data_IF_921372129263
#
_entry.id   IF_921372129263
#
_cell.length_a   1.000
_cell.length_b   1.000
_cell.length_c   1.000
_cell.angle_alpha   90.00
_cell.angle_beta   90.00
_cell.angle_gamma   90.00
#
_symmetry.space_group_name_H-M   'P 1'
#
loop_
_entity.id
_entity.type
_entity.pdbx_description
1 polymer ?
#
# COMPACT_ATOMS: atom_id res chain seq x y z
N UNK A 1 19.61 -7.04 10.27
CA UNK A 1 19.60 -5.83 10.32
C UNK A 1 19.93 -5.24 11.79
N UNK A 2 21.49 -4.61 11.23
CA UNK A 2 22.15 -3.84 12.99
C UNK A 2 21.24 -2.89 13.08
N UNK A 3 20.69 -2.85 14.60
CA UNK A 3 19.87 -1.26 14.70
C UNK A 3 20.64 -0.59 15.58
N UNK A 4 21.51 -0.90 15.77
CA UNK A 4 22.66 -0.03 16.23
C UNK A 4 24.09 0.20 15.60
N UNK A 5 24.62 1.18 15.21
CA UNK A 5 25.57 1.24 13.87
C UNK A 5 26.58 1.65 14.37
N UNK A 6 27.58 1.62 15.01
CA UNK A 6 28.80 2.69 15.74
C UNK A 6 29.12 3.45 14.47
N UNK A 7 29.18 4.86 15.02
CA UNK A 7 30.08 5.96 13.82
C UNK A 7 30.90 6.97 14.15
N UNK A 8 31.84 7.10 13.73
CA UNK A 8 32.81 8.59 14.37
C UNK A 8 32.29 10.09 14.05
N UNK A 9 31.94 10.53 14.97
CA UNK A 9 31.73 12.48 14.57
C UNK A 9 32.57 12.90 14.95
N UNK A 10 33.27 13.95 14.41
CA UNK A 10 34.28 15.40 14.38
C UNK A 10 33.51 16.20 15.47
N UNK A 11 33.63 16.87 16.68
CA UNK A 11 33.12 17.90 16.95
C UNK A 11 34.43 18.64 16.63
N UNK A 12 34.17 19.83 16.73
CA UNK A 12 34.96 21.17 16.92
C UNK A 12 35.19 21.49 18.58
N UNK A 13 36.28 21.94 18.71
CA UNK A 13 36.92 22.50 20.24
C UNK A 13 37.20 23.84 20.12
N UNK A 14 36.54 24.46 21.25
CA UNK A 14 37.64 25.71 21.04
C UNK A 14 38.80 26.10 21.02
N UNK A 15 39.16 26.98 19.82
CA UNK A 15 40.86 27.36 19.58
C UNK A 15 41.26 26.34 18.39
N UNK A 16 40.24 26.04 17.47
CA UNK A 16 40.10 25.13 16.33
C UNK A 16 40.46 23.91 16.10
N UNK A 17 40.86 23.18 17.38
CA UNK A 17 40.93 21.62 17.70
C UNK A 17 39.66 21.34 17.44
N UNK A 18 39.94 20.04 16.73
CA UNK A 18 39.00 18.93 16.38
C UNK A 18 39.40 17.63 17.07
N UNK A 19 38.14 17.45 18.00
CA UNK A 19 37.78 15.99 18.51
C UNK A 19 36.82 14.72 17.80
N UNK A 20 37.18 13.69 18.05
CA UNK A 20 36.74 12.88 17.37
C UNK A 20 35.74 12.03 18.54
N UNK A 21 34.54 11.92 18.24
CA UNK A 21 33.44 11.42 19.40
C UNK A 21 32.60 10.09 19.11
N UNK A 22 32.62 8.68 19.52
CA UNK A 22 31.84 8.05 19.14
C UNK A 22 30.53 8.19 19.37
N UNK A 23 29.53 7.98 17.92
CA UNK A 23 28.62 8.35 17.85
C UNK A 23 27.30 6.93 17.58
N UNK A 24 26.12 6.71 17.64
CA UNK A 24 25.88 5.54 17.02
C UNK A 24 24.53 6.09 15.93
N UNK A 25 24.75 5.52 15.05
CA UNK A 25 23.38 5.46 13.94
C UNK A 25 22.54 4.32 14.21
N UNK A 26 21.19 4.87 14.77
CA UNK A 26 20.06 4.13 15.20
C UNK A 26 18.73 4.35 14.34
N UNK A 27 18.81 2.89 14.24
CA UNK A 27 16.93 2.94 13.28
C UNK A 27 15.91 3.60 13.75
N UNK A 28 14.54 3.57 13.60
CA UNK A 28 13.28 4.26 13.83
C UNK A 28 13.10 2.92 15.43
N UNK A 29 12.92 1.64 14.67
CA UNK A 29 13.19 0.58 16.19
C UNK A 29 13.56 0.67 17.21
N UNK A 30 15.19 1.13 16.87
CA UNK A 30 16.19 1.00 18.14
C UNK A 30 15.48 2.35 18.82
N UNK A 31 15.58 3.72 18.38
CA UNK A 31 15.23 4.69 19.29
C UNK A 31 13.56 4.65 19.99
N UNK A 32 12.76 3.88 19.46
CA UNK A 32 11.40 3.10 20.05
C UNK A 32 12.41 2.59 21.05
N UNK A 33 12.89 1.60 21.66
CA UNK A 33 13.25 0.71 22.39
C UNK A 33 13.57 1.95 23.21
N UNK A 34 14.37 2.72 23.00
CA UNK A 34 15.62 3.51 23.66
C UNK A 34 14.39 4.34 24.55
N UNK A 35 13.47 5.03 24.12
CA UNK A 35 12.43 5.94 24.50
C UNK A 35 11.64 4.81 25.75
N UNK A 36 11.52 3.80 25.04
CA UNK A 36 10.30 2.88 25.92
C UNK A 36 11.07 2.91 27.30
N UNK A 37 12.00 2.11 26.93
CA UNK A 37 13.05 1.99 28.04
C UNK A 37 14.09 3.07 29.26
N UNK A 38 13.90 4.31 28.85
CA UNK A 38 15.12 5.40 28.95
C UNK A 38 13.58 6.54 30.26
N UNK A 39 14.32 6.91 31.05
CA UNK A 39 14.40 8.23 31.98
C UNK A 39 12.96 9.34 31.72
N UNK A 40 11.98 8.78 32.11
CA UNK A 40 11.28 10.16 31.57
C UNK A 40 11.30 11.21 32.45
N UNK A 41 12.51 11.54 33.19
CA UNK A 41 12.36 12.61 33.92
C UNK A 41 13.62 13.76 32.95
N UNK A 42 13.96 13.18 31.85
CA UNK A 42 15.08 13.54 30.64
C UNK A 42 13.79 14.09 29.47
N UNK A 43 14.09 15.37 29.57
CA UNK A 43 12.62 16.10 28.37
C UNK A 43 12.71 15.11 26.87
N UNK A 44 14.15 14.94 26.39
CA UNK A 44 13.88 14.24 24.67
C UNK A 44 13.82 12.83 25.01
N UNK A 45 13.26 11.74 26.21
CA UNK A 45 12.59 10.94 26.90
C UNK A 45 10.87 10.73 26.56
N UNK A 46 10.99 11.90 27.40
CA UNK A 46 9.62 12.15 27.95
C UNK A 46 8.90 12.58 26.45
N UNK A 47 9.32 13.41 25.58
CA UNK A 47 9.11 13.78 23.91
C UNK A 47 9.02 12.62 23.47
N UNK A 48 9.84 11.84 23.06
CA UNK A 48 10.08 10.54 22.07
C UNK A 48 8.50 9.53 22.83
N UNK A 49 8.42 9.60 24.50
CA UNK A 49 7.71 8.69 24.35
C UNK A 49 6.17 9.23 24.53
N UNK A 50 6.12 10.58 24.36
CA UNK A 50 4.82 11.22 24.02
C UNK A 50 4.47 11.04 22.20
N UNK A 51 5.38 10.91 21.54
CA UNK A 51 5.29 10.82 20.16
C UNK A 51 4.97 9.48 19.66
N UNK A 52 5.55 8.44 20.26
CA UNK A 52 5.44 7.44 19.74
C UNK A 52 3.86 6.60 20.57
N UNK A 53 3.67 7.24 21.81
CA UNK A 53 2.18 7.06 22.35
C UNK A 53 1.09 7.55 21.45
N UNK A 54 1.29 8.70 20.98
CA UNK A 54 0.51 9.29 20.15
C UNK A 54 0.41 8.55 18.45
N UNK A 55 1.63 8.39 17.68
CA UNK A 55 1.58 7.18 16.45
C UNK A 55 0.43 6.09 17.06
N UNK A 56 1.22 5.79 18.01
CA UNK A 56 0.40 4.08 18.51
C UNK A 56 -0.97 4.69 18.89
N UNK A 57 -1.68 5.34 19.17
CA UNK A 57 -3.19 5.74 19.44
C UNK A 57 -3.46 6.03 18.31
N UNK A 58 -3.05 6.59 17.24
CA UNK A 58 -3.82 6.96 15.74
C UNK A 58 -3.77 5.74 15.00
N UNK A 59 -2.90 4.64 15.21
CA UNK A 59 -3.20 3.41 14.84
C UNK A 59 -4.04 2.61 14.87
N UNK A 60 -4.07 2.46 16.07
CA UNK A 60 -5.29 2.09 17.21
C UNK A 60 -6.85 2.78 16.44
N UNK A 61 -6.46 4.08 16.81
CA UNK A 61 -8.35 4.54 15.93
C UNK A 61 -8.24 3.96 14.90
N UNK A 62 -7.53 4.45 13.68
CA UNK A 62 -7.78 3.96 12.70
C UNK A 62 -8.06 2.40 12.21
N UNK A 63 -7.48 1.25 13.01
CA UNK A 63 -7.43 0.21 13.01
C UNK A 63 -9.49 -0.26 13.57
N UNK A 64 -9.44 0.45 14.51
CA UNK A 64 -11.05 0.50 15.11
C UNK A 64 -11.72 1.12 14.36
N UNK A 65 -11.88 2.18 13.55
CA UNK A 65 -12.46 2.70 12.29
C UNK A 65 -12.67 2.02 11.29
N UNK A 66 -11.57 1.80 10.60
CA UNK A 66 -11.93 0.75 9.69
C UNK A 66 -12.78 -1.05 10.30
N UNK A 67 -12.40 -0.97 10.99
CA UNK A 67 -13.60 -2.70 11.76
C UNK A 67 -14.87 -2.04 11.66
N UNK A 68 -15.42 -1.23 12.09
CA UNK A 68 -16.84 -0.58 12.22
C UNK A 68 -17.26 0.05 10.65
N UNK A 69 -16.23 0.08 9.65
CA UNK A 69 -16.68 0.80 8.36
C UNK A 69 -18.05 -0.61 7.83
N UNK A 70 -19.05 -0.20 7.04
CA UNK A 70 -19.89 -1.20 5.99
C UNK A 70 -18.70 -1.51 5.39
N UNK A 71 -19.39 -2.57 4.26
CA UNK A 71 -18.33 -3.15 2.93
C UNK A 71 -18.52 -2.00 1.88
N UNK A 72 -19.38 -1.07 1.79
CA UNK A 72 -19.51 -0.05 1.12
C UNK A 72 -18.75 1.13 1.30
N UNK A 73 -18.06 1.42 2.79
CA UNK A 73 -17.06 2.44 2.75
C UNK A 73 -15.82 1.96 3.21
N UNK A 74 -15.67 0.43 3.30
CA UNK A 74 -14.57 -0.75 3.15
C UNK A 74 -14.02 -0.17 1.53
N UNK A 75 -14.66 -0.71 0.52
CA UNK A 75 -14.73 -0.57 -0.87
C UNK A 75 -14.49 0.90 -1.22
N UNK A 76 -14.80 1.93 -1.14
CA UNK A 76 -14.52 3.48 -0.97
C UNK A 76 -12.77 3.80 -0.47
N UNK A 77 -12.86 3.25 1.07
CA UNK A 77 -11.39 3.14 1.20
C UNK A 77 -10.38 2.39 0.52
N UNK A 78 -10.62 1.31 -0.01
CA UNK A 78 -9.58 0.23 -0.37
C UNK A 78 -9.52 0.89 -2.06
N UNK A 79 -10.57 1.34 -2.84
CA UNK A 79 -10.59 1.45 -4.09
C UNK A 79 -9.81 2.90 -4.25
N UNK A 80 -9.65 4.49 -3.22
CA UNK A 80 -9.27 5.32 -3.28
C UNK A 80 -7.56 4.74 -3.25
N UNK A 81 -7.18 4.04 -2.17
CA UNK A 81 -5.72 3.42 -1.95
C UNK A 81 -4.98 2.63 -3.16
N UNK A 82 -6.10 1.83 -3.76
CA UNK A 82 -5.30 1.22 -5.23
C UNK A 82 -5.58 1.95 -6.27
N UNK A 83 -6.17 2.99 -6.23
CA UNK A 83 -5.97 4.12 -7.43
C UNK A 83 -5.16 4.74 -6.69
N UNK A 84 -4.45 5.24 -5.33
CA UNK A 84 -3.12 5.68 -5.72
C UNK A 84 -1.87 5.31 -5.72
N UNK A 85 -2.21 4.00 -5.55
CA UNK A 85 -0.91 2.99 -5.42
C UNK A 85 -0.71 2.84 -7.36
N UNK A 86 -1.70 2.97 -7.73
CA UNK A 86 -1.43 2.35 -9.51
C UNK A 86 -0.99 3.54 -9.93
N UNK A 87 -1.50 4.99 -9.56
CA UNK A 87 -0.37 5.87 -9.67
C UNK A 87 1.39 6.10 -9.52
N UNK A 88 1.66 5.72 -8.23
CA UNK A 88 2.50 5.53 -8.09
C UNK A 88 3.42 3.93 -8.20
N UNK A 89 3.11 3.06 -9.10
CA UNK A 89 3.33 1.66 -9.66
C UNK A 89 3.89 2.40 -10.77
N UNK A 90 2.63 3.34 -11.75
CA UNK A 90 2.55 3.65 -13.30
C UNK A 90 4.08 4.62 -13.20
N UNK A 91 4.55 5.27 -12.11
CA UNK A 91 5.83 5.72 -12.03
C UNK A 91 7.33 4.91 -12.11
N UNK A 92 6.81 3.70 -11.34
CA UNK A 92 8.05 3.20 -10.88
C UNK A 92 8.13 1.86 -12.33
N UNK A 93 6.86 1.83 -13.30
CA UNK A 93 7.13 1.49 -14.57
C UNK A 93 7.16 1.76 -15.49
N UNK A 94 7.02 2.97 -15.21
CA UNK A 94 8.13 4.22 -16.41
C UNK A 94 9.61 4.67 -16.46
N UNK A 95 9.79 4.03 -14.79
CA UNK A 95 11.51 4.17 -14.58
C UNK A 95 11.65 3.01 -15.27
N UNK A 96 11.60 1.82 -14.58
CA UNK A 96 11.54 0.38 -15.50
C UNK A 96 11.53 0.39 -17.05
N UNK A 97 11.24 1.22 -17.73
CA UNK A 97 11.11 1.00 -19.42
C UNK A 97 10.04 0.76 -20.04
N UNK A 98 8.63 1.20 -18.99
CA UNK A 98 7.74 0.17 -19.38
C UNK A 98 7.06 1.20 -20.59
N UNK A 99 7.06 0.68 -21.50
CA UNK A 99 5.75 1.74 -22.74
C UNK A 99 4.55 1.29 -22.62
N UNK A 100 4.45 0.18 -23.05
CA UNK A 100 2.47 -0.47 -22.63
C UNK A 100 2.19 -0.65 -21.14
N UNK A 101 1.63 0.47 -21.11
CA UNK A 101 0.89 0.24 -19.61
C UNK A 101 -0.33 -0.93 -19.51
N UNK A 102 -1.01 -0.64 -20.98
CA UNK A 102 -1.78 -1.87 -20.81
C UNK A 102 -1.79 -3.17 -20.72
N UNK A 103 -0.64 -4.14 -21.09
CA UNK A 103 0.63 -4.97 -21.06
C UNK A 103 0.66 -5.14 -19.86
N UNK A 104 1.26 -4.15 -19.37
CA UNK A 104 2.15 -4.33 -17.88
C UNK A 104 1.09 -4.51 -16.89
N UNK A 105 -0.39 -3.62 -16.65
CA UNK A 105 -1.31 -3.77 -15.89
C UNK A 105 -2.05 -5.17 -16.05
N UNK A 106 -2.09 -6.30 -17.37
CA UNK A 106 -2.52 -7.03 -17.71
C UNK A 106 -1.64 -8.55 -17.46
N UNK A 107 -0.73 -8.17 -17.46
CA UNK A 107 0.43 -8.87 -16.66
C UNK A 107 0.05 -9.17 -15.36
N UNK A 108 0.15 -8.31 -14.45
CA UNK A 108 -0.66 -8.20 -12.83
C UNK A 108 -2.02 -9.00 -12.72
N UNK A 109 -2.67 -8.60 -13.49
CA UNK A 109 -3.95 -9.26 -13.52
C UNK A 109 -4.48 -10.81 -13.73
N UNK A 110 -3.59 -11.30 -14.93
CA UNK A 110 -3.21 -12.24 -15.28
C UNK A 110 -2.54 -13.19 -14.31
N UNK A 111 -1.40 -12.88 -13.41
CA UNK A 111 -0.79 -13.75 -12.21
C UNK A 111 -1.91 -13.53 -11.04
N UNK A 112 -2.86 -12.63 -10.79
CA UNK A 112 -3.59 -12.71 -9.44
C UNK A 112 -5.00 -13.52 -9.83
N UNK A 113 -5.28 -13.58 -11.02
CA UNK A 113 -6.86 -13.84 -11.44
C UNK A 113 -7.09 -14.97 -13.00
N UNK A 114 -5.49 -16.02 -12.42
CA UNK A 114 -5.68 -17.36 -13.06
C UNK A 114 -5.58 -16.93 -14.95
N UNK A 115 -5.17 -16.12 -15.20
CA UNK A 115 -5.07 -15.53 -16.77
C UNK A 115 -5.89 -14.74 -17.18
N UNK A 116 -6.86 -14.41 -16.26
CA UNK A 116 -7.96 -13.28 -16.79
C UNK A 116 -6.68 -11.77 -17.11
N UNK A 117 -7.33 -11.46 -18.62
CA UNK A 117 -7.10 -9.82 -18.25
C UNK A 117 -8.18 -8.63 -17.35
N UNK A 118 -8.21 -7.66 -17.77
CA UNK A 118 -8.68 -6.68 -17.14
C UNK A 118 -10.35 -6.70 -17.94
N UNK A 119 -10.07 -7.07 -19.44
CA UNK A 119 -11.38 -7.32 -20.22
C UNK A 119 -12.00 -8.61 -19.69
N UNK A 120 -11.82 -9.61 -19.57
CA UNK A 120 -12.05 -10.69 -19.13
C UNK A 120 -12.69 -10.77 -17.43
N UNK A 121 -11.83 -9.75 -16.65
CA UNK A 121 -12.44 -9.85 -15.54
C UNK A 121 -13.78 -8.95 -15.28
N UNK A 122 -13.78 -7.75 -16.27
CA UNK A 122 -15.00 -7.04 -16.34
C UNK A 122 -16.11 -8.10 -16.82
N UNK A 123 -15.87 -8.68 -18.23
CA UNK A 123 -16.96 -9.70 -19.02
C UNK A 123 -17.64 -10.21 -17.94
N UNK A 124 -17.08 -11.23 -17.14
CA UNK A 124 -17.20 -11.89 -16.26
C UNK A 124 -17.82 -11.03 -14.95
N UNK A 125 -18.02 -9.97 -14.72
CA UNK A 125 -18.30 -9.15 -14.26
C UNK A 125 -19.62 -8.90 -14.79
N UNK A 126 -20.17 -9.08 -15.60
CA UNK A 126 -21.12 -8.09 -16.22
C UNK A 126 -21.05 -6.50 -16.39
N UNK A 127 -19.71 -6.26 -16.63
CA UNK A 127 -19.56 -4.75 -16.46
C UNK A 127 -20.11 -4.21 -18.13
N UNK A 128 -20.65 -2.80 -18.22
CA UNK A 128 -20.59 -2.29 -19.51
C UNK A 128 -19.10 -1.93 -20.34
N UNK A 129 -19.42 -1.66 -21.33
CA UNK A 129 -18.59 -0.63 -21.72
C UNK A 129 -17.76 0.75 -21.03
N UNK A 130 -16.30 1.11 -20.67
CA UNK A 130 -16.41 1.67 -19.93
C UNK A 130 -16.59 1.95 -18.62
N UNK A 131 -17.01 0.93 -17.78
CA UNK A 131 -17.15 0.68 -16.15
C UNK A 131 -15.97 0.05 -15.59
N UNK A 132 -15.29 1.18 -14.52
CA UNK A 132 -13.79 0.66 -13.94
C UNK A 132 -14.25 -0.53 -12.96
N UNK A 133 -13.36 -1.92 -13.52
CA UNK A 133 -13.52 -2.91 -13.23
C UNK A 133 -13.30 -2.48 -10.81
N UNK A 134 -12.55 -1.52 -11.03
CA UNK A 134 -12.27 -1.30 -9.32
C UNK A 134 -13.48 -0.80 -8.60
N UNK A 135 -14.44 -0.11 -9.03
CA UNK A 135 -15.90 0.61 -8.49
C UNK A 135 -16.91 -1.02 -8.59
N UNK A 136 -16.36 -2.27 -8.95
CA UNK A 136 -17.14 -3.28 -9.31
C UNK A 136 -16.46 -4.23 -8.04
N UNK A 137 -15.41 -4.36 -7.98
CA UNK A 137 -14.98 -5.23 -6.80
C UNK A 137 -15.12 -4.94 -5.09
N UNK A 138 -15.51 -5.92 -4.58
CA UNK A 138 -15.06 -5.64 -3.07
C UNK A 138 -14.25 -5.61 -2.33
N UNK A 139 -14.16 -5.10 -1.07
CA UNK A 139 -13.18 -4.88 -0.33
C UNK A 139 -12.00 -5.42 -0.43
N UNK A 140 -12.25 -6.65 0.17
CA UNK A 140 -11.01 -8.29 0.31
C UNK A 140 -10.23 -8.08 -1.16
N UNK A 141 -11.35 -8.17 -2.57
CA UNK A 141 -10.76 -8.05 -4.01
C UNK A 141 -9.79 -6.96 -4.05
N UNK A 142 -9.94 -5.66 -3.95
CA UNK A 142 -9.53 -4.36 -3.60
C UNK A 142 -8.11 -4.69 -3.04
N UNK A 143 -8.14 -4.69 -1.66
CA UNK A 143 -7.09 -5.35 -0.74
C UNK A 143 -5.57 -6.09 -1.55
N UNK A 144 -6.53 -7.54 -2.39
CA UNK A 144 -5.61 -8.53 -3.04
C UNK A 144 -4.52 -7.37 -3.87
N UNK A 145 -5.86 -6.73 -4.25
CA UNK A 145 -5.11 -6.01 -6.07
C UNK A 145 -4.24 -5.09 -5.19
N UNK A 146 -4.60 -4.12 -4.32
CA UNK A 146 -3.92 -2.98 -3.70
C UNK A 146 -1.97 -3.69 -2.99
N UNK A 147 -2.46 -5.09 -2.57
CA UNK A 147 -1.06 -5.61 -2.47
C UNK A 147 -0.33 -6.06 -3.57
N UNK A 148 -0.94 -6.65 -4.60
CA UNK A 148 -0.27 -6.78 -5.20
C UNK A 148 0.00 -5.53 -6.18
N UNK A 149 -0.54 -4.14 -6.33
CA UNK A 149 0.53 -3.20 -6.91
C UNK A 149 1.29 -2.68 -5.94
N UNK A 150 1.60 -2.63 -4.51
CA UNK A 150 2.53 -2.17 -3.43
C UNK A 150 4.14 -3.06 -4.07
N UNK A 151 3.62 -4.22 -3.79
CA UNK A 151 4.78 -5.17 -3.86
C UNK A 151 5.62 -5.43 -5.50
N UNK A 152 4.82 -4.93 -6.37
CA UNK A 152 5.35 -5.03 -7.70
C UNK A 152 5.83 -3.45 -7.39
N UNK A 153 5.76 -2.71 -7.30
CA UNK A 153 6.29 -1.43 -7.39
C UNK A 153 7.22 -1.64 -6.64
N UNK A 154 7.17 -2.20 -4.73
CA UNK A 154 8.94 -2.39 -4.10
C UNK A 154 10.04 -2.83 -5.11
N UNK A 155 9.54 -4.05 -5.34
CA UNK A 155 10.51 -5.47 -6.33
C UNK A 155 10.94 -3.77 -7.49
N UNK A 156 9.83 -3.51 -8.22
CA UNK A 156 10.50 -2.72 -9.34
C UNK A 156 11.92 -2.15 -9.19
N UNK A 157 11.82 -1.00 -7.82
CA UNK A 157 12.87 -0.04 -7.91
C UNK A 157 14.08 -0.77 -7.07
N UNK A 158 13.26 -1.99 -5.61
CA UNK A 158 14.75 -2.66 -5.48
C UNK A 158 15.46 -3.43 -6.26
N UNK A 159 15.22 -4.26 -6.87
CA UNK A 159 16.05 -5.13 -7.84
C UNK A 159 16.68 -4.36 -9.28
N UNK A 160 16.32 -2.66 -9.31
CA UNK A 160 16.53 -2.22 -9.98
C UNK A 160 16.29 -2.75 -12.03
N UNK A 161 14.32 -2.84 -12.01
CA UNK A 161 14.44 -3.52 -13.00
C UNK A 161 14.23 -2.21 -14.13
N UNK A 162 14.76 -2.48 -15.42
CA UNK A 162 15.25 -1.51 -16.33
C UNK A 162 14.35 -1.93 -17.92
N UNK A 163 13.58 -2.80 -17.59
CA UNK A 163 13.59 -3.24 -18.84
C UNK A 163 11.62 -3.54 -19.31
N UNK A 164 11.21 -3.30 -19.87
CA UNK A 164 9.70 -3.87 -20.11
C UNK A 164 9.13 -5.43 -20.06
N UNK A 165 10.19 -6.22 -20.55
CA UNK A 165 10.07 -7.52 -20.30
C UNK A 165 10.08 -7.70 -19.03
N UNK A 166 10.74 -7.58 -18.37
CA UNK A 166 11.41 -7.88 -16.89
C UNK A 166 10.04 -7.36 -15.76
N UNK A 167 10.08 -5.94 -16.31
CA UNK A 167 8.74 -5.43 -15.43
C UNK A 167 7.17 -6.45 -15.44
N UNK A 168 6.73 -6.56 -16.49
CA UNK A 168 5.79 -7.22 -16.89
C UNK A 168 6.03 -8.50 -16.12
N UNK A 169 6.76 -9.58 -16.28
CA UNK A 169 7.07 -10.80 -15.59
C UNK A 169 7.06 -10.37 -14.46
N UNK A 170 7.66 -9.46 -13.78
CA UNK A 170 8.04 -9.33 -12.31
C UNK A 170 6.13 -9.28 -11.58
N UNK A 171 5.69 -8.68 -12.37
CA UNK A 171 3.92 -7.78 -11.61
C UNK A 171 3.09 -9.31 -12.25
N UNK A 172 3.65 -9.98 -13.31
CA UNK A 172 3.02 -11.71 -13.30
C UNK A 172 2.97 -12.41 -12.21
N UNK A 173 4.56 -12.48 -11.74
CA UNK A 173 5.01 -13.72 -11.08
C UNK A 173 4.33 -12.99 -9.49
N UNK A 174 4.31 -11.64 -8.62
CA UNK A 174 4.05 -11.12 -7.77
C UNK A 174 2.34 -11.30 -7.93
N UNK A 175 1.54 -11.53 -8.70
CA UNK A 175 0.00 -11.61 -8.94
C UNK A 175 0.18 -12.95 -8.53
N UNK A 176 0.87 -14.02 -8.92
CA UNK A 176 1.13 -15.93 -9.06
C UNK A 176 1.06 -15.63 -7.38
N UNK A 177 1.55 -14.79 -7.29
CA UNK A 177 2.50 -15.75 -5.37
C UNK A 177 1.52 -15.14 -4.80
N UNK A 178 0.82 -14.04 -4.70
CA UNK A 178 0.03 -13.70 -4.21
C UNK A 178 -1.60 -14.23 -4.27
N UNK A 179 -1.80 -14.72 -4.88
CA UNK A 179 -2.58 -16.59 -5.41
C UNK A 179 -2.52 -17.32 -4.76
N UNK A 180 -1.04 -17.99 -5.13
CA UNK A 180 -0.77 -19.42 -3.99
C UNK A 180 -0.36 -19.00 -2.65
N UNK A 181 -0.66 -18.15 -2.14
CA UNK A 181 -0.38 -17.42 -0.37
C UNK A 181 -2.14 -17.49 -0.08
N UNK A 182 -3.12 -17.06 -0.81
CA UNK A 182 -4.81 -17.06 -0.78
C UNK A 182 -5.00 -18.20 -0.41
N UNK A 183 -4.29 -18.92 -1.50
CA UNK A 183 -4.97 -20.40 -1.78
C UNK A 183 -4.36 -21.39 -0.74
N UNK A 184 -2.93 -21.49 0.00
CA UNK A 184 -2.45 -21.74 0.85
C UNK A 184 -3.25 -21.72 1.93
N UNK A 185 -3.68 -20.41 2.67
CA UNK A 185 -4.41 -20.27 3.69
C UNK A 185 -5.79 -20.27 3.59
N UNK A 186 -6.65 -21.00 2.18
CA UNK A 186 -7.91 -21.63 2.18
C UNK A 186 -8.77 -20.38 2.03
N UNK A 187 -8.30 -19.41 1.74
CA UNK A 187 -8.98 -17.89 1.14
C UNK A 187 -10.30 -18.73 -0.42
N UNK A 188 -10.77 -17.43 -0.26
CA UNK A 188 -11.84 -17.36 -1.61
C UNK A 188 -10.72 -16.83 -2.43
N UNK A 189 -10.22 -17.62 -4.29
CA UNK A 189 -9.93 -16.87 -5.06
C UNK A 189 -10.37 -15.12 -5.48
N UNK A 190 -9.59 -14.28 -6.11
CA UNK A 190 -10.37 -12.96 -6.46
C UNK A 190 -11.26 -13.42 -7.76
N UNK A 191 -11.22 -14.59 -8.43
CA UNK A 191 -12.30 -14.28 -9.63
C UNK A 191 -13.96 -14.98 -8.95
N UNK A 192 -13.83 -15.14 -7.92
CA UNK A 192 -14.55 -16.43 -6.83
C UNK A 192 -15.51 -15.29 -5.92
N UNK A 193 -15.05 -13.81 -5.41
CA UNK A 193 -15.46 -13.03 -4.39
C UNK A 193 -16.34 -12.66 -5.46
N UNK A 194 -17.48 -12.09 -4.59
CA UNK A 194 -19.08 -11.70 -5.22
C UNK A 194 -18.76 -10.33 -5.53
N UNK A 195 -19.10 -10.37 -7.14
CA UNK A 195 -19.30 -8.78 -7.55
C UNK A 195 -20.53 -8.32 -6.57
N UNK A 196 -20.48 -6.89 -6.17
CA UNK A 196 -21.39 -5.98 -5.65
C UNK A 196 -22.40 -5.16 -6.36
N UNK A 197 -23.68 -5.54 -5.58
CA UNK A 197 -24.65 -4.99 -6.62
C UNK A 197 -25.02 -3.77 -7.16
N UNK A 198 -24.40 -2.59 -6.44
CA UNK A 198 -23.60 -1.61 -7.11
C UNK A 198 -22.78 -1.02 -7.08
N UNK A 199 -22.01 -0.73 -8.26
CA UNK A 199 -20.46 0.06 -8.31
C UNK A 199 -20.45 1.30 -7.78
N UNK A 200 -19.60 1.67 -7.12
CA UNK A 200 -19.13 2.87 -6.07
C UNK A 200 -19.33 4.15 -7.23
N UNK A 201 -19.20 3.81 -8.43
CA UNK A 201 -19.82 5.56 -9.09
C UNK A 201 -21.30 5.62 -8.78
N UNK A 202 -22.07 4.09 -8.76
CA UNK A 202 -23.63 4.46 -8.43
C UNK A 202 -23.70 5.23 -7.44
N UNK A 203 -23.58 4.39 -5.92
CA UNK A 203 -23.31 4.99 -4.57
C UNK A 203 -23.23 6.27 -4.72
N UNK A 204 -21.91 6.88 -5.12
CA UNK A 204 -21.44 8.25 -5.14
C UNK A 204 -22.68 9.32 -5.55
N UNK A 205 -23.17 8.59 -6.70
CA UNK A 205 -24.43 9.93 -7.67
C UNK A 205 -25.81 9.52 -6.55
N UNK A 206 -26.16 8.66 -5.83
CA UNK A 206 -27.09 8.53 -5.20
C UNK A 206 -27.03 9.45 -3.62
N UNK A 207 -25.52 9.46 -3.12
CA UNK A 207 -25.37 9.80 -1.90
C UNK A 207 -25.59 11.83 -2.35
N UNK A 208 -24.67 12.08 -3.76
CA UNK A 208 -25.01 13.25 -4.13
C UNK A 208 -26.30 13.91 -4.83
N UNK A 209 -26.62 12.86 -4.58
CA UNK A 209 -28.57 13.52 -5.10
C UNK A 209 -29.78 13.83 -3.62
N UNK A 210 -29.07 12.73 -2.59
CA UNK A 210 -29.75 12.85 -1.48
C UNK A 210 -29.26 14.00 -0.67
N UNK A 211 -28.08 14.60 -0.48
CA UNK A 211 -27.38 15.58 0.03
C UNK A 211 -27.94 16.83 -0.55
N UNK A 212 -28.17 16.62 -2.34
CA UNK A 212 -28.94 18.38 -2.83
C UNK A 212 -30.39 18.13 -2.45
N UNK A 213 -31.11 16.86 -2.37
CA UNK A 213 -32.61 16.64 -1.68
C UNK A 213 -32.73 17.44 -0.37
N UNK A 214 -31.70 17.51 0.50
CA UNK A 214 -31.56 18.09 1.77
C UNK A 214 -31.66 19.38 1.89
N UNK A 215 -31.05 19.86 1.04
CA UNK A 215 -30.98 21.24 1.29
C UNK A 215 -31.33 22.33 0.29
N UNK A 216 -32.43 21.63 -0.46
CA UNK A 216 -33.94 22.18 -0.62
C UNK A 216 -34.66 22.36 -0.30
#
# INVERSE_FOLDING_TARGET
FEHFVGADKTIQMPKGATKSIKEYKLTRYACYLIAQNGDSRKEVIALAQTYFAIQTRKQEISEKEYSLLTEDEKRFYQRNLTRKGNYSLNQAAKNAGVKNFDKFHNSGYKGLYNGETADDIAKRKGLRYREDILDNMGSEELAANLFRITQTESKLKRDNISTEKEANRTHYNIGKNIREVIAKNGGTMPEDLPTPKKSLKQLEKEKSKQLKNKNM
#
